data_IF_160149578387
#
_entry.id   IF_160149578387
#
_cell.length_a   1.000
_cell.length_b   1.000
_cell.length_c   1.000
_cell.angle_alpha   90.00
_cell.angle_beta   90.00
_cell.angle_gamma   90.00
#
_symmetry.space_group_name_H-M   'P 1'
#
loop_
_entity.id
_entity.type
_entity.pdbx_description
1 polymer ?
#
# COMPACT_ATOMS: atom_id res chain seq x y z
N UNK A 1 -50.49 48.88 10.85
CA UNK A 1 -49.61 49.50 9.54
C UNK A 1 -48.62 50.17 10.68
N UNK A 2 -47.45 49.89 10.94
CA UNK A 2 -46.08 49.98 10.48
C UNK A 2 -45.52 48.90 10.41
N UNK A 3 -43.94 48.64 9.70
CA UNK A 3 -44.02 48.03 8.84
C UNK A 3 -42.49 46.51 9.56
N UNK A 4 -42.45 45.47 8.52
CA UNK A 4 -41.55 44.47 8.86
C UNK A 4 -40.38 44.98 8.44
N UNK A 5 -39.30 44.67 9.98
CA UNK A 5 -38.12 44.48 9.61
C UNK A 5 -37.11 43.36 9.71
N UNK A 6 -37.25 43.26 8.40
CA UNK A 6 -36.17 41.94 7.88
C UNK A 6 -34.85 42.12 8.53
N UNK A 7 -34.42 41.02 9.54
CA UNK A 7 -32.99 40.87 9.74
C UNK A 7 -32.33 39.58 9.14
N UNK A 8 -31.57 39.96 8.23
CA UNK A 8 -30.52 39.12 7.54
C UNK A 8 -29.28 39.36 8.46
N UNK A 9 -28.45 37.99 8.71
CA UNK A 9 -27.34 37.42 8.93
C UNK A 9 -27.59 37.55 10.70
N UNK A 10 -26.64 36.62 11.17
CA UNK A 10 -25.45 35.82 11.03
C UNK A 10 -25.60 34.18 11.57
N UNK A 11 -25.67 33.33 10.00
CA UNK A 11 -25.00 31.98 10.81
C UNK A 11 -23.76 32.35 10.93
N UNK A 12 -23.36 31.76 12.43
CA UNK A 12 -22.07 31.66 12.73
C UNK A 12 -21.83 30.24 11.75
N UNK A 13 -21.14 31.01 10.99
CA UNK A 13 -20.23 29.51 10.61
C UNK A 13 -19.14 28.93 11.71
N UNK A 14 -19.92 27.32 12.14
CA UNK A 14 -18.67 26.73 12.87
C UNK A 14 -17.43 26.80 11.26
N UNK A 15 -16.70 27.39 11.01
CA UNK A 15 -15.36 27.16 10.65
C UNK A 15 -14.54 27.54 12.18
N UNK A 16 -14.49 26.47 12.40
CA UNK A 16 -12.93 26.69 13.47
C UNK A 16 -11.97 26.14 12.43
N UNK A 17 -10.60 27.28 12.63
CA UNK A 17 -10.00 27.51 11.76
C UNK A 17 -9.39 25.91 11.53
N UNK A 18 -9.04 25.21 10.62
CA UNK A 18 -8.43 24.17 10.34
C UNK A 18 -6.80 24.57 10.78
N UNK A 19 -6.69 24.34 12.16
CA UNK A 19 -5.49 24.52 12.34
C UNK A 19 -4.32 23.45 11.32
N UNK A 20 -3.94 23.98 10.21
CA UNK A 20 -2.65 23.57 9.70
C UNK A 20 -1.74 22.44 10.48
N UNK A 21 -1.91 21.19 10.82
CA UNK A 21 -1.03 20.14 11.16
C UNK A 21 -0.19 20.81 10.44
N UNK A 22 0.75 21.68 10.72
CA UNK A 22 2.51 21.46 10.09
C UNK A 22 2.93 20.32 11.00
N UNK A 23 3.37 19.09 9.99
CA UNK A 23 4.12 18.17 10.13
C UNK A 23 5.44 18.96 10.70
N UNK A 24 6.10 18.73 11.55
CA UNK A 24 7.50 19.76 11.96
C UNK A 24 8.55 18.80 10.54
N UNK A 25 8.66 19.84 10.02
CA UNK A 25 10.03 19.55 8.95
C UNK A 25 11.38 19.48 9.93
N UNK A 26 11.36 17.86 10.31
CA UNK A 26 12.75 17.54 10.91
C UNK A 26 14.12 18.04 10.17
N UNK A 27 14.51 19.45 10.29
CA UNK A 27 15.91 19.90 10.07
C UNK A 27 16.87 19.14 11.33
N UNK A 28 17.37 17.59 10.79
CA UNK A 28 18.20 17.02 11.77
C UNK A 28 19.42 17.70 11.88
N UNK A 29 19.69 18.64 12.95
CA UNK A 29 20.96 19.85 13.52
C UNK A 29 21.55 18.51 14.37
N UNK A 30 22.39 18.14 13.99
CA UNK A 30 23.49 17.00 14.53
C UNK A 30 23.85 17.81 15.97
N UNK A 31 23.06 16.95 17.05
CA UNK A 31 23.74 16.56 18.10
C UNK A 31 23.73 15.68 19.09
N UNK A 32 25.19 15.62 19.20
CA UNK A 32 25.70 14.40 20.07
C UNK A 32 25.81 13.27 19.48
N UNK A 33 27.31 13.49 18.74
CA UNK A 33 28.50 11.59 19.18
C UNK A 33 28.50 10.38 18.29
N UNK A 34 27.10 10.46 17.87
CA UNK A 34 27.28 9.45 17.00
C UNK A 34 27.48 9.60 15.64
N UNK A 35 29.04 9.10 14.78
CA UNK A 35 29.04 10.12 13.67
C UNK A 35 28.69 8.59 12.24
N UNK A 36 28.03 7.75 12.18
CA UNK A 36 27.02 7.57 11.15
C UNK A 36 26.11 7.35 10.88
N UNK A 37 25.36 8.73 11.44
CA UNK A 37 24.28 9.31 10.54
C UNK A 37 24.41 10.22 9.57
N UNK A 38 24.82 9.40 8.48
CA UNK A 38 25.13 9.64 6.86
C UNK A 38 24.00 10.79 6.80
N UNK A 39 23.87 12.03 6.39
CA UNK A 39 22.80 12.81 5.91
C UNK A 39 22.01 12.33 4.82
N UNK A 40 21.15 11.60 4.85
CA UNK A 40 19.95 11.42 3.98
C UNK A 40 19.19 12.38 4.02
N UNK A 41 19.03 13.81 3.05
CA UNK A 41 18.16 14.44 3.23
C UNK A 41 17.05 13.77 2.23
N UNK A 42 16.22 13.33 3.10
CA UNK A 42 14.49 13.20 3.51
C UNK A 42 13.72 14.20 2.55
N UNK A 43 13.84 14.60 1.49
CA UNK A 43 13.28 15.56 0.83
C UNK A 43 11.83 15.69 1.56
N UNK A 44 11.12 16.69 0.97
CA UNK A 44 9.23 17.15 1.22
C UNK A 44 8.91 15.49 0.37
N UNK A 45 8.93 14.71 0.12
CA UNK A 45 8.00 13.84 0.00
C UNK A 45 7.54 12.51 0.58
N UNK A 46 7.21 12.75 2.06
CA UNK A 46 6.47 12.50 3.03
C UNK A 46 5.33 12.95 3.97
N UNK A 47 5.39 14.60 2.93
CA UNK A 47 4.07 14.77 3.83
C UNK A 47 3.21 14.14 3.09
N UNK A 48 1.63 13.82 4.25
CA UNK A 48 0.88 12.78 3.81
C UNK A 48 -0.14 13.89 3.15
N UNK A 49 -0.77 13.01 2.11
CA UNK A 49 -1.89 14.49 1.49
C UNK A 49 -3.35 14.57 2.06
N UNK A 50 -3.43 13.93 3.27
CA UNK A 50 -4.33 13.73 4.01
C UNK A 50 -4.21 13.75 5.48
N UNK A 51 -5.37 14.10 6.43
CA UNK A 51 -6.14 14.12 7.57
C UNK A 51 -5.75 12.16 8.25
N UNK A 52 -5.97 11.80 7.38
CA UNK A 52 -6.34 10.31 7.65
C UNK A 52 -5.05 9.90 8.51
N UNK A 53 -4.05 9.65 7.28
CA UNK A 53 -2.37 9.40 7.88
C UNK A 53 -1.53 10.44 8.68
N UNK A 54 -1.95 11.92 9.14
CA UNK A 54 -1.71 12.60 9.93
C UNK A 54 -1.97 12.18 11.29
N UNK A 55 -2.34 11.14 11.56
CA UNK A 55 -1.89 10.41 13.23
C UNK A 55 -0.86 9.61 13.32
N UNK A 56 -0.02 8.98 12.26
CA UNK A 56 1.02 8.28 12.04
C UNK A 56 2.40 9.33 12.21
N UNK A 57 2.90 9.42 13.55
CA UNK A 57 3.77 10.09 14.13
C UNK A 57 4.90 9.70 14.13
N UNK A 58 5.14 8.93 14.43
CA UNK A 58 6.57 8.01 14.67
C UNK A 58 6.92 7.24 13.67
N UNK A 59 7.39 8.11 13.23
CA UNK A 59 8.20 7.53 11.84
C UNK A 59 10.05 6.70 12.07
N UNK A 60 9.49 5.32 11.63
CA UNK A 60 10.75 4.11 11.20
C UNK A 60 11.20 4.19 10.07
N UNK A 61 12.37 4.49 9.62
CA UNK A 61 13.31 4.45 8.33
C UNK A 61 13.50 2.83 8.28
N UNK A 62 13.14 2.11 7.01
CA UNK A 62 13.60 0.72 6.35
C UNK A 62 14.11 1.56 4.83
N UNK A 63 15.42 0.85 5.51
CA UNK A 63 15.95 1.26 3.69
C UNK A 63 16.80 -0.14 3.27
N UNK A 64 16.18 -0.14 1.98
CA UNK A 64 16.73 -1.37 1.54
C UNK A 64 18.03 -1.40 0.67
N UNK A 65 18.92 -1.77 1.26
CA UNK A 65 20.24 -1.66 -0.17
C UNK A 65 20.93 -2.82 -0.29
N UNK A 66 22.06 -2.86 -1.14
CA UNK A 66 22.60 -4.09 -1.84
C UNK A 66 22.45 -4.94 -0.75
N UNK A 67 22.16 -6.03 -0.54
CA UNK A 67 22.36 -7.43 0.58
C UNK A 67 22.23 -7.00 1.89
N UNK A 68 21.53 -5.96 2.12
CA UNK A 68 21.40 -5.20 3.49
C UNK A 68 19.80 -4.37 3.65
N UNK A 69 19.32 -4.40 4.59
CA UNK A 69 18.59 -3.75 5.11
C UNK A 69 18.57 -2.89 6.64
N UNK A 70 18.71 -1.57 6.51
CA UNK A 70 19.03 -0.70 7.20
C UNK A 70 17.50 -0.73 8.39
N UNK A 71 17.56 -0.26 9.37
CA UNK A 71 16.06 0.57 9.88
C UNK A 71 17.24 1.15 10.86
N UNK A 72 16.17 2.19 10.74
CA UNK A 72 16.69 3.80 11.70
C UNK A 72 15.30 4.74 11.67
N UNK A 73 15.89 5.46 13.02
CA UNK A 73 14.96 7.24 13.09
C UNK A 73 14.78 7.21 14.40
N UNK A 74 14.03 8.45 15.17
CA UNK A 74 13.77 8.67 16.54
C UNK A 74 12.64 7.38 16.95
N UNK A 75 12.08 6.67 16.35
CA UNK A 75 11.43 5.18 16.62
C UNK A 75 12.01 4.16 16.35
N UNK A 76 12.77 4.37 15.69
CA UNK A 76 13.51 2.28 15.98
C UNK A 76 13.00 1.83 16.55
N UNK A 77 13.09 1.68 17.88
CA UNK A 77 12.54 1.04 18.94
C UNK A 77 11.54 0.80 19.16
N UNK A 78 10.45 0.76 18.89
CA UNK A 78 9.01 0.89 18.40
C UNK A 78 8.61 -0.44 17.39
N UNK A 79 9.70 -0.86 16.53
CA UNK A 79 9.49 -2.19 16.12
C UNK A 79 10.56 -3.02 16.36
N UNK A 80 10.34 -4.53 16.07
CA UNK A 80 11.27 -5.86 16.32
C UNK A 80 10.91 -6.31 15.44
N UNK A 81 12.15 -5.83 14.34
CA UNK A 81 12.74 -6.69 12.77
C UNK A 81 13.78 -7.98 12.92
N UNK A 82 13.53 -8.35 12.16
CA UNK A 82 13.80 -9.96 11.66
C UNK A 82 14.19 -10.05 10.06
N UNK A 83 15.86 -9.94 9.89
CA UNK A 83 16.05 -10.54 8.18
C UNK A 83 16.67 -11.60 8.28
N UNK A 84 15.69 -12.66 7.26
CA UNK A 84 16.72 -13.31 7.42
C UNK A 84 17.47 -13.60 5.77
N UNK A 85 18.11 -12.30 5.36
CA UNK A 85 18.28 -12.26 4.11
C UNK A 85 17.59 -12.46 2.69
N UNK A 86 16.56 -12.70 2.87
CA UNK A 86 15.30 -12.40 1.96
C UNK A 86 14.05 -11.96 1.99
N UNK A 87 13.48 -12.15 3.55
CA UNK A 87 12.72 -11.64 3.87
C UNK A 87 12.92 -10.73 5.29
N UNK A 88 12.65 -9.24 4.92
CA UNK A 88 12.44 -8.75 6.26
C UNK A 88 11.20 -8.62 6.93
N UNK A 89 10.80 -8.93 8.30
CA UNK A 89 9.63 -9.41 9.09
C UNK A 89 9.97 -8.07 10.01
N UNK A 90 8.59 -7.26 10.54
CA UNK A 90 8.66 -6.25 11.05
C UNK A 90 7.45 -6.19 12.28
N UNK A 91 7.51 -6.59 13.43
CA UNK A 91 6.12 -6.48 14.04
C UNK A 91 6.38 -5.13 14.88
N UNK A 92 5.42 -4.49 15.52
CA UNK A 92 5.19 -3.17 16.26
C UNK A 92 3.42 -3.07 17.31
N UNK A 93 3.72 -2.74 18.81
CA UNK A 93 2.95 -2.64 19.54
C UNK A 93 2.19 -0.78 19.45
N UNK A 94 2.72 0.01 18.51
CA UNK A 94 2.77 1.14 18.42
C UNK A 94 1.82 1.58 17.81
N UNK A 95 0.68 2.58 17.78
CA UNK A 95 -0.88 2.72 17.46
C UNK A 95 -0.20 4.18 16.55
N UNK A 96 0.74 4.30 16.54
CA UNK A 96 1.27 5.55 15.53
C UNK A 96 2.16 5.37 14.91
N UNK A 97 2.24 4.10 14.41
CA UNK A 97 3.43 4.15 13.83
C UNK A 97 3.07 4.43 12.21
N UNK A 98 4.63 4.91 11.49
CA UNK A 98 4.75 5.22 10.05
C UNK A 98 6.00 4.26 9.29
N UNK A 99 5.78 3.69 9.21
CA UNK A 99 7.20 2.80 7.85
C UNK A 99 7.28 3.04 6.76
N UNK A 100 8.47 4.35 7.09
CA UNK A 100 8.94 4.67 5.71
C UNK A 100 9.88 4.33 4.95
N UNK A 101 9.65 3.51 3.63
CA UNK A 101 10.43 2.44 3.24
C UNK A 101 11.01 3.20 1.86
N UNK A 102 11.89 2.57 1.57
CA UNK A 102 12.74 2.93 0.15
C UNK A 102 13.90 2.17 -0.14
N UNK A 103 14.27 1.96 -0.96
CA UNK A 103 15.74 1.52 -1.70
C UNK A 103 15.54 0.40 -2.56
N UNK A 104 16.18 -0.19 -3.04
CA UNK A 104 16.31 -1.19 -3.66
C UNK A 104 17.04 -3.01 -3.41
N UNK A 105 16.04 -3.62 -3.77
CA UNK A 105 16.10 -4.50 -3.37
C UNK A 105 15.67 -6.40 -4.00
N UNK A 106 15.42 -6.24 -5.56
CA UNK A 106 15.33 -6.79 -6.76
C UNK A 106 16.01 -7.77 -7.06
N UNK A 107 17.16 -7.72 -6.26
CA UNK A 107 18.65 -8.64 -7.11
C UNK A 107 19.11 -8.42 -8.71
N UNK A 108 19.98 -9.23 -8.54
CA UNK A 108 20.89 -8.94 -10.05
C UNK A 108 21.06 -10.53 -10.60
N UNK A 109 20.98 -10.80 -11.77
CA UNK A 109 21.90 -12.33 -11.91
C UNK A 109 22.87 -12.33 -11.39
N UNK A 110 23.70 -11.59 -10.98
CA UNK A 110 25.24 -11.81 -10.00
C UNK A 110 24.77 -12.10 -8.56
N UNK A 111 23.75 -11.73 -8.13
CA UNK A 111 23.39 -11.32 -6.93
C UNK A 111 21.56 -11.68 -6.54
N UNK A 112 20.94 -12.75 -6.99
CA UNK A 112 19.46 -12.69 -7.08
C UNK A 112 19.48 -12.98 -5.54
N UNK A 113 19.10 -11.45 -5.01
CA UNK A 113 18.40 -11.36 -3.50
C UNK A 113 16.92 -10.80 -3.93
N UNK A 114 16.07 -11.63 -3.18
CA UNK A 114 15.02 -11.45 -3.35
C UNK A 114 14.71 -10.67 -1.75
N UNK A 115 13.52 -9.42 -1.83
CA UNK A 115 13.36 -8.51 -0.95
C UNK A 115 11.84 -8.74 -0.91
N UNK A 116 11.71 -9.59 0.21
CA UNK A 116 10.55 -9.45 0.79
C UNK A 116 10.13 -8.67 1.83
N UNK A 117 9.29 -7.94 2.32
CA UNK A 117 8.17 -7.28 3.17
C UNK A 117 7.51 -7.86 3.73
N UNK A 118 7.58 -7.94 5.42
CA UNK A 118 6.64 -9.05 5.91
C UNK A 118 6.00 -7.63 7.24
N UNK A 119 5.01 -7.59 7.22
CA UNK A 119 4.41 -6.80 8.45
C UNK A 119 3.55 -7.70 9.21
N UNK A 120 3.85 -7.64 10.05
CA UNK A 120 2.20 -8.47 11.61
C UNK A 120 2.21 -7.72 12.39
N UNK A 121 1.41 -6.72 11.94
CA UNK A 121 0.74 -5.49 12.86
C UNK A 121 -0.87 -5.54 12.70
N UNK A 122 -1.42 -5.83 14.63
CA UNK A 122 -2.64 -5.89 14.52
C UNK A 122 -3.41 -4.53 14.96
N UNK A 123 -3.34 -3.54 14.04
CA UNK A 123 -3.59 -1.88 14.39
C UNK A 123 -3.59 -1.13 13.14
N UNK A 124 -3.92 -0.24 12.89
CA UNK A 124 -4.18 0.34 11.94
C UNK A 124 -2.59 1.42 11.59
N UNK A 125 -1.86 1.57 10.98
CA UNK A 125 -0.48 2.19 10.33
C UNK A 125 -0.52 2.33 8.95
N UNK A 126 0.50 3.39 8.90
CA UNK A 126 1.06 4.26 8.18
C UNK A 126 2.21 3.07 6.89
N UNK A 127 2.49 2.86 6.14
CA UNK A 127 3.18 2.39 5.10
C UNK A 127 3.82 3.45 4.17
N UNK A 128 4.64 3.79 4.16
CA UNK A 128 4.84 5.16 3.08
C UNK A 128 6.12 4.56 2.00
N UNK A 129 5.71 4.60 1.17
CA UNK A 129 6.49 4.27 -0.42
C UNK A 129 7.33 5.24 -0.62
N UNK A 130 8.76 5.51 -0.97
CA UNK A 130 9.12 6.06 -2.14
C UNK A 130 10.59 5.83 -2.49
N UNK A 131 10.44 5.33 -3.46
CA UNK A 131 11.13 4.95 -4.55
C UNK A 131 11.93 3.12 -3.88
N UNK A 132 10.68 2.60 -3.51
CA UNK A 132 11.22 1.21 -3.35
C UNK A 132 10.78 0.04 -4.13
N UNK A 133 11.81 -0.47 -4.88
CA UNK A 133 12.23 -1.41 -5.90
C UNK A 133 11.60 -2.83 -4.79
N UNK A 134 11.37 -3.78 -4.77
CA UNK A 134 11.39 -5.03 -4.65
C UNK A 134 11.09 -6.37 -5.39
N UNK A 135 11.90 -7.50 -5.52
CA UNK A 135 11.51 -8.44 -6.19
C UNK A 135 11.13 -9.52 -5.31
N UNK A 136 10.55 -10.21 -4.93
CA UNK A 136 10.38 -11.36 -3.62
C UNK A 136 10.13 -13.00 -4.69
N UNK A 137 11.33 -13.43 -3.91
CA UNK A 137 11.21 -15.06 -4.53
C UNK A 137 10.44 -15.71 -3.38
N UNK A 138 9.57 -15.59 -2.37
CA UNK A 138 9.33 -15.84 -1.44
C UNK A 138 7.80 -15.88 -1.31
N UNK A 139 6.97 -15.31 -2.40
CA UNK A 139 5.67 -15.08 -2.30
C UNK A 139 5.46 -13.34 -2.47
N UNK A 140 4.30 -12.53 -1.34
CA UNK A 140 4.21 -11.70 -2.14
C UNK A 140 5.70 -10.32 -2.08
N UNK A 141 5.82 -9.31 -2.63
CA UNK A 141 6.85 -8.04 -2.66
C UNK A 141 6.59 -7.73 -1.04
N UNK A 142 5.03 -6.95 -0.92
CA UNK A 142 4.93 -7.29 0.51
C UNK A 142 3.72 -7.96 0.79
N UNK A 143 3.76 -8.14 2.16
CA UNK A 143 2.81 -9.10 2.95
C UNK A 143 2.67 -8.37 4.31
N UNK A 144 1.36 -8.10 4.56
CA UNK A 144 0.91 -7.14 5.52
C UNK A 144 -0.20 -8.30 6.50
N UNK A 145 -0.28 -8.61 7.69
CA UNK A 145 -1.37 -9.59 8.29
C UNK A 145 -1.69 -8.12 9.28
N UNK A 146 -2.90 -7.91 9.04
CA UNK A 146 -3.72 -6.58 9.71
C UNK A 146 -4.69 -7.17 10.05
N UNK A 147 -5.73 -8.23 9.74
CA UNK A 147 -6.57 -8.41 9.75
C UNK A 147 -8.14 -7.54 9.76
N UNK A 148 -8.32 -7.14 10.56
CA UNK A 148 -9.51 -5.95 10.73
C UNK A 148 -9.42 -4.44 10.53
N UNK A 149 -7.81 -4.17 10.25
CA UNK A 149 -7.25 -2.82 10.69
C UNK A 149 -7.05 -2.54 9.28
N UNK A 150 -6.69 -1.34 8.81
CA UNK A 150 -6.30 -0.31 7.78
C UNK A 150 -4.88 -0.41 8.06
N UNK A 151 -4.05 -0.66 6.80
CA UNK A 151 -2.99 -0.80 6.31
C UNK A 151 -3.03 0.53 5.27
N UNK A 152 -2.46 1.67 5.38
CA UNK A 152 -2.34 2.55 5.01
C UNK A 152 -1.28 2.73 4.22
N UNK A 153 -1.42 2.68 2.53
CA UNK A 153 -0.26 2.88 1.78
C UNK A 153 -0.21 4.14 1.22
N UNK A 154 0.79 5.11 1.43
CA UNK A 154 1.20 6.51 0.81
C UNK A 154 2.13 6.30 0.00
N UNK A 155 1.57 6.22 -1.36
CA UNK A 155 2.78 6.35 -2.61
C UNK A 155 3.65 8.16 -2.46
N UNK A 156 4.75 8.14 -2.30
CA UNK A 156 5.16 9.40 -2.25
C UNK A 156 5.11 9.94 -3.45
N UNK A 157 5.15 11.40 -3.16
CA UNK A 157 4.67 12.04 -4.21
C UNK A 157 5.94 12.83 -5.23
N UNK A 158 6.21 11.89 -6.36
CA UNK A 158 7.21 11.88 -7.07
C UNK A 158 7.66 11.01 -7.22
N UNK A 159 7.43 10.04 -6.25
CA UNK A 159 8.82 8.21 -6.40
C UNK A 159 8.12 7.74 -7.43
N UNK A 160 9.15 6.89 -7.48
CA UNK A 160 8.34 5.26 -8.52
C UNK A 160 8.81 4.14 -7.56
N UNK A 161 7.90 3.25 -7.37
CA UNK A 161 7.67 2.08 -6.70
C UNK A 161 7.14 1.02 -7.43
N UNK A 162 8.86 -0.30 -7.62
CA UNK A 162 8.16 -1.21 -8.11
C UNK A 162 8.17 -2.28 -7.19
N UNK A 163 6.98 -3.26 -7.39
CA UNK A 163 7.03 -4.68 -6.39
C UNK A 163 6.81 -5.92 -7.44
N UNK A 164 7.43 -6.88 -7.34
CA UNK A 164 7.23 -7.62 -8.29
C UNK A 164 7.33 -8.99 -7.75
N UNK A 165 6.57 -10.11 -8.08
CA UNK A 165 7.17 -11.41 -7.23
C UNK A 165 7.36 -12.34 -8.13
N UNK A 166 8.39 -13.44 -7.73
CA UNK A 166 7.88 -14.78 -8.12
C UNK A 166 6.59 -15.56 -7.75
N UNK A 167 6.49 -16.48 -8.88
CA UNK A 167 5.36 -18.23 -8.19
C UNK A 167 6.16 -18.52 -7.10
N UNK A 168 5.06 -18.52 -6.08
CA UNK A 168 5.50 -19.53 -5.28
C UNK A 168 5.73 -20.97 -5.43
N UNK A 169 6.74 -21.52 -4.82
CA UNK A 169 6.74 -23.34 -5.55
C UNK A 169 6.19 -23.85 -4.33
N UNK A 170 5.85 -23.35 -2.93
CA UNK A 170 5.40 -24.24 -2.40
C UNK A 170 3.93 -23.41 -1.14
N UNK A 171 3.15 -24.15 -1.59
CA UNK A 171 1.61 -23.99 -0.80
C UNK A 171 1.60 -24.18 0.61
N UNK A 172 2.68 -24.37 1.37
CA UNK A 172 2.71 -24.69 2.68
C UNK A 172 4.02 -24.47 4.03
N UNK A 173 3.66 -23.47 4.34
CA UNK A 173 4.37 -22.98 5.63
C UNK A 173 4.18 -23.59 6.36
N UNK A 174 4.80 -24.43 7.49
CA UNK A 174 4.25 -25.22 8.88
C UNK A 174 3.00 -26.05 8.34
N UNK A 175 2.63 -26.87 7.08
CA UNK A 175 1.50 -27.29 6.52
C UNK A 175 0.43 -26.69 6.30
N UNK A 176 0.23 -25.06 6.47
CA UNK A 176 -0.93 -24.06 5.93
C UNK A 176 -0.58 -24.20 4.57
N UNK A 177 -1.76 -23.53 4.26
CA UNK A 177 -2.04 -23.01 2.89
C UNK A 177 -2.02 -21.38 3.35
N UNK A 178 -0.87 -21.28 2.61
CA UNK A 178 -0.86 -18.86 2.19
C UNK A 178 -1.83 -18.63 1.74
N UNK A 179 -2.63 -17.74 2.72
CA UNK A 179 -3.81 -17.34 1.94
C UNK A 179 -3.71 -16.23 1.43
N UNK A 180 -1.92 -15.81 1.34
CA UNK A 180 -1.54 -14.73 0.56
C UNK A 180 -1.54 -14.53 -0.97
N UNK A 181 -2.31 -14.22 -1.38
CA UNK A 181 -2.60 -13.75 -2.76
C UNK A 181 -2.46 -12.82 -3.88
N UNK A 182 -1.66 -12.17 -3.23
CA UNK A 182 -1.36 -10.75 -3.89
C UNK A 182 -0.01 -10.65 -3.64
N UNK A 183 0.56 -10.01 -4.90
CA UNK A 183 2.14 -9.37 -4.74
C UNK A 183 1.96 -8.00 -3.88
N UNK A 184 0.99 -7.07 -3.47
CA UNK A 184 1.18 -6.34 -2.85
C UNK A 184 -0.06 -7.22 -1.96
N UNK A 185 -0.06 -7.69 -1.24
CA UNK A 185 -1.11 -8.67 -0.15
C UNK A 185 -1.49 -7.89 1.59
N UNK A 186 -2.92 -7.66 1.70
CA UNK A 186 -3.42 -7.29 3.20
C UNK A 186 -4.07 -8.48 3.47
N UNK A 187 -3.90 -8.44 4.57
CA UNK A 187 -5.11 -9.63 5.58
C UNK A 187 -6.31 -9.06 6.07
N UNK A 188 -5.97 -7.15 5.80
CA UNK A 188 -7.01 -6.19 6.45
C UNK A 188 -7.29 -5.61 5.35
N UNK A 189 -7.63 -4.10 5.44
CA UNK A 189 -8.46 -2.98 4.69
C UNK A 189 -7.02 -2.55 4.43
N UNK A 190 -6.68 -2.08 3.11
CA UNK A 190 -5.90 -1.46 2.00
C UNK A 190 -6.47 0.29 1.53
N UNK A 191 -5.87 0.96 2.30
CA UNK A 191 -5.80 2.83 2.00
C UNK A 191 -4.94 2.88 1.17
N UNK A 192 -5.13 3.66 -0.28
CA UNK A 192 -4.27 4.06 -1.03
C UNK A 192 -4.03 5.94 -0.71
N UNK A 193 -3.24 6.36 -0.19
CA UNK A 193 -2.72 8.13 -0.53
C UNK A 193 -1.66 8.06 -1.50
N UNK A 194 -1.47 9.39 -1.40
CA UNK A 194 -0.59 10.23 -2.21
C UNK A 194 -0.54 10.08 -3.83
N UNK A 195 0.77 10.77 -4.54
CA UNK A 195 0.48 11.08 -5.80
C UNK A 195 2.26 10.31 -6.81
N UNK A 196 2.79 9.82 -6.29
CA UNK A 196 3.85 8.83 -6.94
C UNK A 196 2.96 7.93 -7.73
N UNK A 197 4.18 7.06 -8.58
CA UNK A 197 3.40 5.64 -8.92
C UNK A 197 4.07 4.69 -8.04
N UNK A 198 2.90 3.37 -8.54
CA UNK A 198 3.51 2.33 -7.91
C UNK A 198 3.37 1.37 -8.91
N UNK A 199 4.04 0.65 -9.10
CA UNK A 199 4.10 -0.60 -10.11
C UNK A 199 3.70 -1.95 -9.58
N UNK A 200 2.74 -2.99 -9.96
CA UNK A 200 2.71 -4.13 -9.32
C UNK A 200 2.81 -5.40 -10.21
N UNK A 201 3.73 -6.29 -10.20
CA UNK A 201 3.33 -7.50 -11.33
C UNK A 201 3.75 -8.41 -10.42
N UNK A 202 2.64 -9.48 -10.58
CA UNK A 202 2.80 -10.33 -10.14
C UNK A 202 3.12 -11.54 -11.41
N UNK A 203 4.10 -12.72 -10.78
CA UNK A 203 4.61 -13.51 -11.69
C UNK A 203 3.49 -14.60 -12.38
N UNK A 204 3.18 -15.24 -13.58
CA UNK A 204 2.56 -15.93 -13.65
C UNK A 204 2.91 -17.46 -13.62
N UNK A 205 1.84 -18.75 -13.35
CA UNK A 205 2.47 -20.01 -13.33
C UNK A 205 3.00 -20.36 -15.26
N UNK A 206 4.17 -21.08 -14.62
CA UNK A 206 4.59 -21.56 -16.16
C UNK A 206 3.83 -22.73 -16.90
N UNK A 207 2.67 -23.49 -15.92
CA UNK A 207 1.80 -24.49 -15.78
C UNK A 207 0.97 -24.39 -15.28
N UNK A 208 0.03 -24.25 -15.98
CA UNK A 208 -2.03 -24.59 -14.96
C UNK A 208 -2.17 -25.90 -15.33
N UNK A 209 -2.04 -26.49 -13.44
CA UNK A 209 -2.18 -27.77 -13.53
C UNK A 209 -3.35 -28.06 -13.21
N UNK A 210 -4.12 -28.30 -13.34
CA UNK A 210 -5.80 -28.94 -13.56
C UNK A 210 -6.08 -29.09 -11.78
N UNK A 211 -5.32 -29.44 -11.20
CA UNK A 211 -5.52 -29.94 -9.64
C UNK A 211 -5.62 -29.26 -8.65
N UNK A 212 -4.40 -27.54 -8.86
CA UNK A 212 -4.39 -27.06 -7.97
C UNK A 212 -5.45 -26.16 -7.72
N UNK A 213 -6.66 -26.18 -8.27
CA UNK A 213 -8.08 -25.18 -7.58
C UNK A 213 -7.40 -23.95 -7.72
N UNK A 214 -8.53 -23.20 -7.37
CA UNK A 214 -8.64 -21.59 -7.93
C UNK A 214 -7.57 -20.85 -6.41
N UNK A 215 -6.48 -21.50 -5.98
CA UNK A 215 -5.74 -20.95 -4.96
C UNK A 215 -3.74 -21.02 -5.45
N UNK A 216 -3.90 -20.12 -6.39
CA UNK A 216 -2.71 -19.90 -6.98
C UNK A 216 -2.58 -18.05 -6.96
N UNK A 217 -1.24 -17.73 -5.51
CA UNK A 217 -0.95 -16.52 -5.49
C UNK A 217 -1.63 -15.32 -7.34
N UNK A 218 -2.34 -15.19 -7.32
CA UNK A 218 -2.26 -14.51 -8.98
C UNK A 218 -2.46 -13.27 -9.46
N UNK A 219 -3.27 -12.16 -7.93
CA UNK A 219 -3.72 -11.26 -7.93
C UNK A 219 -2.49 -9.70 -7.75
N UNK A 220 -2.31 -9.05 -8.36
CA UNK A 220 -1.42 -7.66 -8.42
C UNK A 220 -1.88 -7.07 -7.22
N UNK A 221 -2.68 -6.95 -6.72
CA UNK A 221 -3.36 -6.27 -5.40
C UNK A 221 -4.22 -7.48 -5.11
N UNK A 222 -4.23 -7.46 -3.61
CA UNK A 222 -5.31 -7.92 -2.98
C UNK A 222 -5.36 -7.27 -1.59
N UNK A 223 -6.41 -7.53 -1.06
CA UNK A 223 -6.95 -7.51 0.50
C UNK A 223 -7.94 -7.97 0.66
N UNK A 224 -7.93 -9.18 1.98
CA UNK A 224 -9.11 -9.36 2.44
C UNK A 224 -10.36 -8.44 2.58
N UNK A 225 -10.33 -7.91 3.91
CA UNK A 225 -10.44 -6.30 3.67
C UNK A 225 -10.73 -5.46 2.40
N UNK A 226 -11.53 -4.63 2.35
CA UNK A 226 -12.11 -3.76 1.57
C UNK A 226 -10.44 -2.74 1.13
N UNK A 227 -10.80 -2.04 -0.45
CA UNK A 227 -10.08 -1.26 -0.84
C UNK A 227 -10.12 -0.13 -1.20
N UNK A 228 -9.63 0.97 -0.80
CA UNK A 228 -10.31 2.58 -0.89
C UNK A 228 -8.94 3.26 -1.56
N UNK A 229 -9.05 4.10 -2.74
CA UNK A 229 -8.33 5.05 -2.86
C UNK A 229 -8.82 6.54 -3.34
N UNK A 230 -8.67 7.93 -2.91
CA UNK A 230 -9.40 8.72 -2.47
C UNK A 230 -8.17 9.89 -3.34
N UNK A 231 -7.02 9.67 -3.79
CA UNK A 231 -6.02 10.12 -3.93
C UNK A 231 -5.74 10.21 -5.68
N UNK A 232 -4.80 10.93 -6.04
CA UNK A 232 -4.32 10.88 -7.43
C UNK A 232 -2.91 10.08 -7.83
N UNK A 233 -3.02 8.73 -7.32
CA UNK A 233 -1.41 8.07 -7.28
C UNK A 233 -1.76 7.54 -9.19
N UNK A 234 -1.24 7.23 -9.40
CA UNK A 234 -0.64 6.41 -10.36
C UNK A 234 -0.46 4.85 -10.47
N UNK A 235 -1.63 3.86 -10.45
CA UNK A 235 -1.35 2.32 -10.67
C UNK A 235 -0.72 1.90 -11.96
N UNK A 236 0.07 0.94 -11.40
CA UNK A 236 0.38 0.18 -12.97
C UNK A 236 0.24 -1.36 -12.48
N UNK A 237 -0.65 -2.10 -12.68
CA UNK A 237 -1.48 -3.32 -11.96
C UNK A 237 -1.04 -4.59 -13.38
N UNK A 238 0.15 -5.20 -13.13
CA UNK A 238 0.14 -6.49 -14.05
C UNK A 238 -0.23 -7.90 -13.04
N UNK A 239 -1.13 -8.17 -13.07
CA UNK A 239 -1.85 -9.60 -12.99
C UNK A 239 -1.55 -10.85 -14.18
N UNK A 240 -0.41 -11.70 -14.04
CA UNK A 240 -0.17 -12.54 -15.11
C UNK A 240 -1.14 -13.54 -15.51
N UNK A 241 -2.24 -13.35 -14.54
CA UNK A 241 -2.90 -15.34 -14.39
C UNK A 241 -3.99 -14.94 -13.35
N UNK A 242 -4.00 -14.02 -12.41
CA UNK A 242 -5.46 -13.37 -11.71
C UNK A 242 -6.18 -12.32 -12.17
N UNK A 243 -6.64 -11.29 -10.76
CA UNK A 243 -6.98 -10.08 -11.46
C UNK A 243 -6.17 -8.66 -10.82
N UNK A 244 -6.17 -7.43 -11.36
CA UNK A 244 -5.25 -7.07 -11.14
C UNK A 244 -5.69 -6.16 -10.02
N UNK A 245 -6.59 -5.93 -9.68
CA UNK A 245 -7.49 -6.03 -7.81
C UNK A 245 -8.50 -6.94 -7.81
N UNK A 246 -8.27 -7.40 -6.61
CA UNK A 246 -8.76 -8.06 -5.70
C UNK A 246 -8.95 -8.02 -4.30
N UNK A 247 -10.72 -8.38 -3.73
CA UNK A 247 -11.23 -8.24 -2.42
C UNK A 247 -11.44 -9.61 -2.03
N UNK A 248 -11.58 -9.97 -1.11
CA UNK A 248 -12.05 -11.00 -0.57
C UNK A 248 -14.15 -10.85 0.03
N UNK A 249 -14.29 -9.87 0.66
CA UNK A 249 -15.44 -9.52 1.05
C UNK A 249 -15.71 -8.02 1.63
N UNK A 250 -15.05 -6.99 0.72
CA UNK A 250 -15.22 -5.96 1.21
C UNK A 250 -15.61 -4.61 0.19
N UNK A 251 -15.91 -3.45 -0.14
CA UNK A 251 -16.02 -2.64 -1.54
C UNK A 251 -14.51 -2.53 -1.72
N UNK A 252 -14.21 -2.03 -3.04
CA UNK A 252 -12.94 -1.74 -3.63
C UNK A 252 -14.32 -0.30 -4.74
N UNK A 253 -13.24 0.93 -3.71
CA UNK A 253 -13.61 2.42 -3.94
C UNK A 253 -12.55 3.11 -4.45
N UNK A 254 -12.67 3.04 -5.72
CA UNK A 254 -11.40 3.72 -6.79
C UNK A 254 -12.21 5.71 -6.90
N UNK A 255 -11.77 6.05 -5.88
CA UNK A 255 -12.53 7.92 -6.15
C UNK A 255 -11.69 8.67 -7.12
N UNK A 256 -10.56 8.31 -6.96
CA UNK A 256 -9.36 9.17 -8.29
C UNK A 256 -7.81 8.41 -7.95
N UNK A 257 -7.49 8.97 -9.21
CA UNK A 257 -5.94 8.11 -9.21
C UNK A 257 -6.01 7.63 -11.17
N UNK A 258 -5.05 7.21 -11.66
CA UNK A 258 -4.78 6.73 -13.01
C UNK A 258 -3.86 5.03 -12.47
N UNK A 259 -5.34 4.00 -13.05
CA UNK A 259 -5.50 2.91 -13.00
C UNK A 259 -4.78 1.96 -14.10
N UNK A 260 -3.81 1.63 -14.41
CA UNK A 260 -3.32 1.22 -15.80
C UNK A 260 -3.16 -0.53 -15.21
N UNK A 261 -4.42 -1.49 -15.69
CA UNK A 261 -4.56 -2.77 -15.50
C UNK A 261 -4.36 -3.33 -16.26
N UNK A 262 -3.57 -4.49 -16.50
CA UNK A 262 -3.43 -5.27 -17.22
C UNK A 262 -3.42 -6.92 -16.48
N UNK A 263 -5.06 -7.07 -16.52
CA UNK A 263 -5.12 -8.66 -15.63
C UNK A 263 -4.89 -9.76 -16.55
N UNK A 264 -4.95 -10.92 -15.82
CA UNK A 264 -5.33 -12.61 -16.49
C UNK A 264 -6.47 -12.60 -16.64
N UNK A 265 -7.53 -12.44 -15.47
CA UNK A 265 -8.60 -12.82 -15.53
C UNK A 265 -10.08 -11.60 -15.03
N UNK A 266 -9.93 -11.34 -13.99
CA UNK A 266 -10.86 -10.21 -13.77
C UNK A 266 -9.97 -9.07 -13.57
N UNK A 267 -10.54 -7.72 -14.14
CA UNK A 267 -9.99 -6.54 -13.94
C UNK A 267 -10.83 -6.13 -12.65
N UNK A 268 -11.27 -6.41 -12.04
CA UNK A 268 -11.50 -5.59 -10.53
C UNK A 268 -12.63 -6.66 -10.04
N UNK A 269 -11.96 -7.59 -9.12
CA UNK A 269 -13.18 -8.83 -8.65
C UNK A 269 -13.04 -8.42 -6.99
N UNK A 270 -14.37 -8.14 -6.59
CA UNK A 270 -14.68 -7.87 -4.77
C UNK A 270 -15.75 -9.11 -5.01
N UNK A 271 -15.46 -10.21 -4.37
CA UNK A 271 -16.43 -11.41 -4.09
C UNK A 271 -17.97 -11.69 -3.24
N UNK A 272 -18.32 -10.24 -2.25
CA UNK A 272 -18.93 -9.88 -1.60
C UNK A 272 -19.34 -8.70 -1.56
N UNK A 273 -19.21 -7.52 -2.12
CA UNK A 273 -18.95 -6.12 -2.19
C UNK A 273 -18.80 -5.19 -3.30
N UNK A 274 -19.96 -4.09 -3.14
CA UNK A 274 -19.74 -3.16 -4.26
C UNK A 274 -18.03 -2.60 -5.03
N UNK A 275 -18.41 -2.51 -6.34
CA UNK A 275 -17.12 -1.55 -6.64
C UNK A 275 -17.85 -0.67 -7.56
N UNK A 276 -17.25 0.72 -6.67
CA UNK A 276 -17.24 2.00 -6.94
C UNK A 276 -16.29 2.77 -7.31
N UNK A 277 -16.15 3.41 -8.82
CA UNK A 277 -15.59 4.15 -9.53
C UNK A 277 -15.94 5.65 -9.58
N UNK A 278 -15.24 6.58 -8.89
CA UNK A 278 -15.14 7.65 -8.78
C UNK A 278 -15.17 8.42 -10.44
N UNK A 279 -15.61 9.70 -10.60
CA UNK A 279 -16.04 10.65 -12.05
C UNK A 279 -14.06 10.93 -12.33
N UNK A 280 -12.64 10.82 -10.52
CA UNK A 280 -11.88 11.70 -11.16
C UNK A 280 -11.00 10.11 -11.39
N UNK A 281 -11.44 9.15 -11.04
CA UNK A 281 -10.68 7.83 -11.42
C UNK A 281 -10.45 7.70 -12.96
N UNK A 282 -9.15 7.27 -13.32
CA UNK A 282 -8.64 6.81 -15.28
C UNK A 282 -8.49 5.61 -15.21
N UNK A 283 -9.08 5.01 -15.38
CA UNK A 283 -9.00 2.93 -15.56
C UNK A 283 -8.48 2.96 -17.26
N UNK A 284 -7.60 2.42 -17.35
CA UNK A 284 -6.92 1.61 -18.49
C UNK A 284 -6.87 0.25 -18.28
N UNK A 285 -7.75 -0.36 -19.41
CA UNK A 285 -7.64 -1.65 -19.26
C UNK A 285 -6.77 -2.30 -20.21
N UNK A 286 -5.87 -3.41 -20.27
CA UNK A 286 -5.52 -3.59 -21.63
C UNK A 286 -6.15 -5.15 -22.36
N UNK A 287 -7.49 -5.29 -22.03
CA UNK A 287 -8.22 -6.22 -23.16
C UNK A 287 -9.75 -5.83 -22.38
N UNK A 288 -10.46 -6.28 -22.00
CA UNK A 288 -11.61 -6.09 -21.72
C UNK A 288 -12.03 -6.03 -20.90
N UNK A 289 -12.67 -4.70 -20.19
CA UNK A 289 -12.93 -4.49 -18.44
C UNK A 289 -14.35 -5.79 -17.96
N UNK A 290 -13.38 -6.53 -17.05
CA UNK A 290 -14.08 -7.65 -16.81
C UNK A 290 -14.35 -6.96 -15.47
N UNK A 291 -15.55 -6.63 -14.73
CA UNK A 291 -15.67 -6.72 -13.05
C UNK A 291 -16.81 -7.62 -12.62
N UNK A 292 -15.90 -8.10 -11.46
CA UNK A 292 -16.82 -9.24 -11.06
C UNK A 292 -16.79 -8.80 -9.48
N UNK A 293 -18.14 -8.58 -9.08
CA UNK A 293 -18.98 -8.37 -8.04
C UNK A 293 -20.35 -8.82 -7.58
N UNK A 294 -20.65 -9.35 -6.41
CA UNK A 294 -21.88 -9.48 -6.08
C UNK A 294 -23.23 -8.64 -5.80
N UNK A 295 -22.59 -7.34 -6.16
CA UNK A 295 -23.40 -6.36 -6.56
C UNK A 295 -23.15 -4.86 -7.64
N UNK A 296 -23.09 -5.54 -8.16
CA UNK A 296 -22.31 -4.25 -9.51
C UNK A 296 -23.34 -3.52 -9.95
N UNK A 297 -23.07 -2.69 -8.94
CA UNK A 297 -22.97 -0.86 -9.25
C UNK A 297 -22.67 -0.41 -9.77
N UNK A 298 -22.07 -0.52 -11.30
CA UNK A 298 -21.29 0.82 -11.57
C UNK A 298 -21.54 2.24 -11.84
N UNK A 299 -21.39 2.75 -10.34
CA UNK A 299 -21.47 4.79 -10.40
C UNK A 299 -20.56 5.11 -10.56
N UNK A 300 -20.86 5.49 -12.33
CA UNK A 300 -20.07 6.37 -13.01
C UNK A 300 -20.68 7.69 -12.21
N UNK A 301 -20.25 8.14 -11.41
CA UNK A 301 -20.58 9.87 -11.50
C UNK A 301 -19.80 10.80 -12.18
#
# INVERSE_FOLDING_TARGET
>A
MQPMQSSLSQNKSNTQPMRAAAIAILTLIAASGCSDYDTHTIGTAFAPANSLVSQFVHPVYVEYREGDVRIWGPWADAVVADADGARLSITSDDDSLALLVYGDARGDSLNPRSGQLRIDIDRDFALYLNGLSLHSALGPAIEVQADDHICYVVVATGSSNVLSDTLYQTQYRDGEILEADGCLYVSGQLYFDGKGTLSVRNAAPTRWDADWGDSIHTHALYARGGMVCNYALTANLTSLHGDAIHTAGAEVKLVKGTWNLYPGRDTINSEEAEIAIGAEAKLYVNDSLWIASADTTIVSQ
#
